data_IF_816012343605
#
_entry.id   IF_816012343605
#
_cell.length_a   1.000
_cell.length_b   1.000
_cell.length_c   1.000
_cell.angle_alpha   90.00
_cell.angle_beta   90.00
_cell.angle_gamma   90.00
#
_symmetry.space_group_name_H-M   'P 1'
#
loop_
_entity.id
_entity.type
_entity.pdbx_description
1 polymer ?
#
# COMPACT_ATOMS: atom_id res chain seq x y z
N UNK A 1 -19.31 -5.99 11.50
CA UNK A 1 -19.44 -5.25 10.12
C UNK A 1 -19.73 -6.18 8.77
N UNK A 2 -20.49 -5.59 7.47
CA UNK A 2 -20.63 -6.32 6.98
C UNK A 2 -19.37 -6.93 6.18
N UNK A 3 -19.03 -8.13 5.55
CA UNK A 3 -17.74 -8.68 4.83
C UNK A 3 -17.76 -8.09 3.40
N UNK A 4 -16.56 -7.65 2.44
CA UNK A 4 -16.26 -7.43 1.52
C UNK A 4 -17.29 -8.03 0.62
N UNK A 5 -17.38 -9.49 0.65
CA UNK A 5 -18.23 -10.56 -0.73
C UNK A 5 -19.37 -9.83 -0.48
N UNK A 6 -20.15 -9.57 0.77
CA UNK A 6 -21.75 -9.40 0.70
C UNK A 6 -22.26 -7.48 0.17
N UNK A 7 -21.30 -6.75 0.27
CA UNK A 7 -21.11 -5.49 -0.12
C UNK A 7 -22.25 -5.41 -1.38
N UNK A 8 -23.02 -4.49 -1.83
CA UNK A 8 -23.99 -4.06 -2.93
C UNK A 8 -23.09 -3.42 -4.14
N UNK A 9 -23.23 -4.03 -5.04
CA UNK A 9 -22.72 -3.49 -6.42
C UNK A 9 -22.27 -2.16 -6.66
N UNK A 10 -22.72 -1.22 -6.06
CA UNK A 10 -22.35 0.31 -5.92
C UNK A 10 -21.17 0.12 -5.55
N UNK A 11 -21.06 -0.36 -4.24
CA UNK A 11 -19.53 -0.84 -3.31
C UNK A 11 -18.62 -1.10 -3.55
N UNK A 12 -19.28 -2.16 -3.74
CA UNK A 12 -17.97 -3.25 -5.05
C UNK A 12 -17.50 -2.29 -6.03
N UNK A 13 -18.03 -1.76 -6.99
CA UNK A 13 -17.60 -0.86 -8.43
C UNK A 13 -16.75 0.04 -7.69
N UNK A 14 -17.22 0.90 -6.97
CA UNK A 14 -16.25 1.97 -6.19
C UNK A 14 -15.02 1.41 -5.85
N UNK A 15 -15.46 0.39 -4.61
CA UNK A 15 -13.61 -0.14 -4.32
C UNK A 15 -13.05 -0.53 -5.13
N UNK A 16 -13.10 -1.27 -6.31
CA UNK A 16 -12.78 -1.41 -7.21
C UNK A 16 -11.99 -0.61 -8.07
N UNK A 17 -12.44 0.27 -8.32
CA UNK A 17 -12.07 1.32 -9.18
C UNK A 17 -10.95 2.10 -8.56
N UNK A 18 -11.49 2.42 -7.35
CA UNK A 18 -10.06 3.12 -6.15
C UNK A 18 -8.92 2.00 -6.04
N UNK A 19 -8.83 0.60 -5.65
CA UNK A 19 -7.88 0.00 -5.58
C UNK A 19 -6.90 0.18 -7.04
N UNK A 20 -7.91 -0.64 -8.05
CA UNK A 20 -7.20 -0.15 -9.46
C UNK A 20 -6.66 0.86 -9.35
N UNK A 21 -6.74 2.26 -9.92
CA UNK A 21 -6.42 3.45 -9.75
C UNK A 21 -5.08 3.76 -8.92
N UNK A 22 -5.31 3.10 -7.67
CA UNK A 22 -4.47 2.89 -6.84
C UNK A 22 -2.75 2.41 -7.39
N UNK A 23 -3.33 0.77 -8.05
CA UNK A 23 -2.24 0.03 -8.58
C UNK A 23 -1.65 1.06 -9.76
N UNK A 24 -2.50 1.64 -10.70
CA UNK A 24 -2.06 2.23 -11.80
C UNK A 24 -1.35 3.26 -11.21
N UNK A 25 -1.74 4.12 -10.34
CA UNK A 25 -1.16 4.93 -9.30
C UNK A 25 0.82 4.42 -8.92
N UNK A 26 0.44 3.29 -8.31
CA UNK A 26 2.15 2.71 -8.07
C UNK A 26 2.76 1.80 -9.11
N UNK A 27 1.81 2.08 -10.02
CA UNK A 27 2.97 1.50 -10.92
C UNK A 27 3.80 2.69 -11.78
N UNK A 28 2.73 3.84 -11.94
CA UNK A 28 4.01 5.16 -12.08
C UNK A 28 4.68 5.46 -11.41
N UNK A 29 4.43 5.48 -10.10
CA UNK A 29 5.55 5.49 -9.10
C UNK A 29 7.14 5.03 -9.07
N UNK A 30 6.97 3.51 -9.64
CA UNK A 30 7.89 2.88 -9.98
C UNK A 30 8.57 3.47 -11.21
N UNK A 31 7.77 3.27 -12.20
CA UNK A 31 8.52 4.04 -13.29
C UNK A 31 9.16 5.34 -13.52
N UNK A 32 8.24 6.24 -12.76
CA UNK A 32 9.01 7.64 -12.04
C UNK A 32 10.22 7.09 -12.02
N UNK A 33 10.37 6.09 -10.41
CA UNK A 33 11.72 5.90 -9.80
C UNK A 33 12.62 5.00 -10.93
N UNK A 34 12.20 4.41 -11.54
CA UNK A 34 13.24 3.66 -12.68
C UNK A 34 13.79 5.10 -14.09
N UNK A 35 12.48 5.87 -14.63
CA UNK A 35 13.52 7.09 -15.53
C UNK A 35 14.62 7.85 -14.60
N UNK A 36 13.79 8.15 -13.66
CA UNK A 36 14.27 8.85 -13.07
C UNK A 36 15.69 8.58 -12.66
N UNK A 37 16.21 7.07 -11.99
CA UNK A 37 17.32 6.57 -11.97
C UNK A 37 18.48 5.64 -12.57
N UNK A 38 17.55 5.38 -14.17
CA UNK A 38 17.89 4.89 -15.07
C UNK A 38 19.69 5.99 -15.59
N UNK A 39 20.62 5.30 -15.69
CA UNK A 39 21.71 6.15 -16.38
C UNK A 39 22.43 6.75 -15.56
N UNK A 40 22.64 7.19 -14.43
CA UNK A 40 23.29 7.57 -13.23
C UNK A 40 24.34 6.88 -13.23
N UNK A 41 24.43 5.55 -12.93
CA UNK A 41 26.02 4.97 -12.67
C UNK A 41 26.34 4.01 -14.18
N UNK A 42 25.82 4.90 -15.63
CA UNK A 42 26.14 4.01 -16.31
C UNK A 42 25.75 2.64 -16.45
N UNK A 43 24.84 1.54 -15.52
CA UNK A 43 24.30 0.99 -15.56
C UNK A 43 22.94 0.72 -16.15
N UNK A 44 22.47 -0.34 -16.68
CA UNK A 44 20.96 -0.45 -17.28
C UNK A 44 20.09 -0.83 -15.88
N UNK A 45 20.77 -0.97 -15.01
CA UNK A 45 19.93 -2.07 -13.81
C UNK A 45 20.19 -0.43 -12.14
N UNK A 46 19.35 0.02 -11.80
CA UNK A 46 19.41 1.08 -10.48
C UNK A 46 20.32 0.34 -9.66
N UNK A 47 21.19 0.45 -9.18
CA UNK A 47 21.89 0.22 -8.14
C UNK A 47 21.32 1.41 -7.06
N UNK A 48 21.78 0.69 -5.49
CA UNK A 48 21.61 1.48 -4.42
C UNK A 48 22.13 2.50 -4.47
N UNK A 49 23.52 2.66 -5.20
CA UNK A 49 24.40 3.99 -5.15
C UNK A 49 23.45 5.44 -5.99
N UNK A 50 23.24 4.98 -6.91
CA UNK A 50 22.52 5.85 -8.10
C UNK A 50 21.05 6.35 -7.05
N UNK A 51 20.63 5.51 -6.26
CA UNK A 51 19.28 6.06 -5.35
C UNK A 51 20.10 6.85 -4.10
N UNK A 52 21.17 6.83 -3.24
CA UNK A 52 22.03 7.35 -2.48
C UNK A 52 22.07 8.61 -3.04
N UNK A 53 22.69 9.11 -4.40
CA UNK A 53 22.72 9.64 -4.85
C UNK A 53 22.05 11.09 -5.21
N UNK A 54 20.49 10.49 -5.14
CA UNK A 54 19.21 11.42 -5.09
C UNK A 54 19.25 12.37 -3.56
N UNK A 55 19.76 11.67 -2.53
CA UNK A 55 20.05 12.49 -1.00
C UNK A 55 21.09 13.40 -0.64
N UNK A 56 22.31 12.92 -1.16
CA UNK A 56 23.59 13.46 -1.44
C UNK A 56 23.81 14.13 -1.93
N UNK A 57 23.33 14.43 -3.30
CA UNK A 57 23.70 15.39 -4.59
C UNK A 57 24.08 16.97 -4.38
N UNK A 58 24.86 17.46 -4.53
CA UNK A 58 25.06 19.03 -4.72
C UNK A 58 23.98 20.00 -4.94
N UNK A 59 22.82 19.83 -5.51
CA UNK A 59 21.84 20.18 -6.13
C UNK A 59 20.62 19.94 -4.63
N UNK A 60 21.11 18.98 -3.62
CA UNK A 60 19.63 18.36 -2.74
C UNK A 60 20.01 18.90 -1.22
N UNK A 61 19.66 20.21 -1.27
CA UNK A 61 19.08 21.04 0.40
C UNK A 61 18.00 20.44 1.57
N UNK A 62 18.54 20.58 2.73
CA UNK A 62 17.55 20.03 3.77
C UNK A 62 16.23 20.43 3.70
N UNK A 63 16.05 21.99 2.84
CA UNK A 63 14.89 22.35 2.94
C UNK A 63 13.75 21.53 1.78
N UNK A 64 15.09 20.98 0.99
CA UNK A 64 13.92 20.46 -0.59
C UNK A 64 14.00 19.09 0.42
N UNK A 65 14.46 18.03 1.09
CA UNK A 65 13.67 16.95 1.43
C UNK A 65 12.80 17.00 2.63
N UNK A 66 12.51 18.12 3.30
CA UNK A 66 11.48 18.58 4.56
C UNK A 66 10.26 18.88 3.60
N UNK A 67 10.60 19.60 2.35
CA UNK A 67 9.32 19.50 1.42
C UNK A 67 8.62 18.91 0.68
N UNK A 68 10.07 17.59 0.26
CA UNK A 68 9.22 16.32 -0.05
C UNK A 68 8.48 15.11 1.14
N UNK A 69 8.71 15.54 1.96
CA UNK A 69 8.38 14.77 3.35
C UNK A 69 7.21 15.01 3.57
N UNK A 70 6.87 16.71 3.50
CA UNK A 70 5.63 17.11 4.01
C UNK A 70 4.50 16.46 2.87
N UNK A 71 5.01 16.62 1.46
CA UNK A 71 3.70 16.22 0.47
C UNK A 71 3.49 15.05 0.22
N UNK A 72 4.88 14.00 0.23
CA UNK A 72 4.44 12.84 0.35
C UNK A 72 3.43 12.16 1.80
N UNK A 73 3.95 12.60 2.87
CA UNK A 73 3.18 12.46 4.69
C UNK A 73 2.33 12.52 4.29
N UNK A 74 1.86 13.92 3.66
CA UNK A 74 0.14 14.63 3.22
C UNK A 74 -0.68 13.32 2.50
N UNK A 75 0.02 13.13 1.08
CA UNK A 75 -0.37 12.67 0.25
C UNK A 75 -0.60 10.85 0.85
N UNK A 76 0.42 10.08 0.80
CA UNK A 76 0.31 9.05 1.42
C UNK A 76 -0.22 8.12 2.34
N UNK A 77 -0.63 9.30 3.37
CA UNK A 77 -1.55 9.31 5.07
C UNK A 77 -2.73 9.06 4.34
N UNK A 78 -3.25 9.61 3.31
CA UNK A 78 -4.86 9.50 2.87
C UNK A 78 -4.63 8.34 1.99
N UNK A 79 -4.02 7.40 0.94
CA UNK A 79 -4.04 6.10 0.44
C UNK A 79 -3.77 5.53 1.58
N UNK A 80 -3.05 5.02 2.39
CA UNK A 80 -2.87 4.69 3.65
C UNK A 80 -4.10 3.94 4.33
N UNK A 81 -4.88 5.06 5.05
CA UNK A 81 -5.87 5.07 5.47
C UNK A 81 -7.20 4.43 4.63
N UNK A 82 -7.11 5.00 3.29
CA UNK A 82 -8.26 4.43 2.35
C UNK A 82 -7.83 3.33 2.41
N UNK A 83 -6.76 2.79 1.92
CA UNK A 83 -6.74 0.92 1.81
C UNK A 83 -6.81 0.18 2.56
N UNK A 84 -6.89 1.23 3.84
CA UNK A 84 -6.37 0.72 5.06
C UNK A 84 -8.09 -0.04 5.70
N UNK A 85 -8.69 1.10 5.20
CA UNK A 85 -10.26 1.03 5.29
C UNK A 85 -11.22 0.19 4.41
N UNK A 86 -10.72 -0.30 3.40
CA UNK A 86 -11.10 -0.71 2.54
C UNK A 86 -10.84 -2.13 2.96
N UNK A 87 -9.35 -2.73 3.42
CA UNK A 87 -9.13 -4.14 4.01
C UNK A 87 -9.80 -4.74 4.86
N UNK A 88 -9.58 -3.59 5.99
CA UNK A 88 -10.64 -4.38 7.21
C UNK A 88 -11.67 -4.58 7.03
N UNK A 89 -12.39 -4.43 6.05
CA UNK A 89 -13.77 -5.10 5.66
C UNK A 89 -13.21 -6.55 5.46
N UNK A 90 -12.09 -7.06 4.85
CA UNK A 90 -12.10 -8.25 4.61
C UNK A 90 -12.75 -9.64 5.93
N UNK A 91 -12.62 -10.86 5.64
CA UNK A 91 -13.13 -11.62 6.41
C UNK A 91 -11.90 -12.14 7.06
N UNK A 92 -10.99 -11.85 7.14
CA UNK A 92 -9.48 -12.35 7.92
C UNK A 92 -10.00 -11.95 9.64
N UNK A 93 -9.18 -12.73 10.45
CA UNK A 93 -8.88 -12.27 11.82
C UNK A 93 -8.51 -10.90 11.95
N UNK A 94 -8.77 -10.59 13.13
CA UNK A 94 -8.90 -9.20 13.71
C UNK A 94 -6.98 -8.74 13.60
N UNK A 95 -6.61 -9.29 14.16
CA UNK A 95 -4.85 -9.26 14.20
C UNK A 95 -3.73 -9.16 12.46
N UNK A 96 -4.64 -10.13 11.57
CA UNK A 96 -3.95 -10.08 10.68
C UNK A 96 -4.29 -8.79 9.82
N UNK A 97 -5.56 -8.30 10.45
CA UNK A 97 -6.09 -6.68 9.88
C UNK A 97 -5.36 -5.56 10.21
N UNK A 98 -5.05 -5.77 11.42
CA UNK A 98 -4.46 -4.89 12.42
C UNK A 98 -3.01 -4.60 11.78
N UNK A 99 -2.21 -6.22 11.65
CA UNK A 99 -0.77 -5.92 11.05
C UNK A 99 -0.71 -5.03 9.99
N UNK A 100 -1.18 -5.64 8.73
CA UNK A 100 -1.25 -5.09 7.16
C UNK A 100 -1.35 -4.24 7.22
N UNK A 101 -2.95 -3.27 7.94
CA UNK A 101 -3.51 -1.68 8.15
C UNK A 101 -2.07 -0.84 8.64
N UNK A 102 -1.30 -1.29 9.48
CA UNK A 102 -0.46 -0.58 10.45
C UNK A 102 0.77 -0.34 9.61
N UNK A 103 1.36 -1.45 9.30
CA UNK A 103 2.71 -1.77 8.46
C UNK A 103 3.11 -0.57 7.51
N UNK A 104 2.17 0.02 6.42
CA UNK A 104 2.45 1.19 5.92
C UNK A 104 3.23 2.17 6.62
N UNK A 105 2.57 2.52 7.49
CA UNK A 105 2.83 3.94 8.33
C UNK A 105 4.29 3.84 8.98
N UNK A 106 4.46 2.54 9.67
CA UNK A 106 5.75 2.20 9.94
C UNK A 106 6.49 1.99 9.18
N UNK A 107 6.38 1.95 7.73
CA UNK A 107 7.23 1.36 6.58
C UNK A 107 7.76 3.08 5.82
N UNK A 108 7.07 3.73 6.36
CA UNK A 108 7.11 4.89 5.28
C UNK A 108 7.53 5.70 6.68
N UNK A 109 7.63 5.66 7.72
CA UNK A 109 8.00 6.66 8.64
C UNK A 109 9.95 6.08 8.57
N UNK A 110 9.81 4.74 8.53
CA UNK A 110 10.88 4.57 8.36
C UNK A 110 11.60 5.06 7.06
N UNK A 111 11.06 5.41 5.66
CA UNK A 111 11.21 5.60 4.65
C UNK A 111 11.82 7.39 4.59
N UNK A 112 11.00 8.05 5.17
CA UNK A 112 11.37 9.14 5.27
C UNK A 112 12.94 9.23 6.44
N UNK A 113 12.78 8.53 7.31
CA UNK A 113 13.72 8.88 8.43
C UNK A 113 15.59 8.48 7.80
N UNK A 114 15.14 7.18 6.27
CA UNK A 114 15.86 6.71 5.92
C UNK A 114 16.97 7.89 4.94
N UNK A 115 16.32 9.15 4.33
CA UNK A 115 16.07 9.87 3.24
C UNK A 115 16.99 11.07 4.12
N UNK A 116 16.86 11.03 5.41
CA UNK A 116 17.87 12.58 6.17
C UNK A 116 18.99 11.73 6.71
N UNK A 117 18.92 10.22 7.15
CA UNK A 117 20.41 9.57 7.69
C UNK A 117 21.13 9.38 6.13
N UNK A 118 20.72 8.86 5.15
CA UNK A 118 21.47 8.70 3.53
C UNK A 118 22.06 10.08 3.20
N UNK A 119 21.57 10.96 3.50
CA UNK A 119 21.94 12.74 3.57
C UNK A 119 23.56 12.85 4.36
N UNK A 120 23.41 12.32 5.31
CA UNK A 120 24.43 12.21 6.12
C UNK A 120 25.68 11.30 5.94
N UNK A 121 25.22 10.16 5.63
CA UNK A 121 26.02 8.73 5.36
C UNK A 121 25.58 8.00 4.14
N UNK A 122 25.97 8.10 2.57
CA UNK A 122 25.56 7.21 1.62
C UNK A 122 24.89 5.86 2.06
N UNK A 123 25.36 4.83 3.25
CA UNK A 123 24.93 3.55 3.60
C UNK A 123 24.01 3.78 4.20
N UNK A 124 23.25 4.62 4.85
CA UNK A 124 22.31 4.57 5.19
C UNK A 124 20.82 4.24 4.01
N UNK A 125 21.35 4.28 2.66
CA UNK A 125 20.09 3.80 1.21
C UNK A 125 19.73 2.96 1.54
N UNK A 126 20.25 1.64 2.30
CA UNK A 126 19.28 0.67 2.59
C UNK A 126 18.16 0.80 3.87
N UNK A 127 18.03 1.67 4.63
CA UNK A 127 16.90 1.98 5.41
C UNK A 127 15.52 2.68 4.45
N UNK A 128 16.33 3.44 3.57
CA UNK A 128 15.19 3.81 2.43
C UNK A 128 14.55 2.88 1.41
N UNK A 129 15.29 1.67 1.25
CA UNK A 129 15.17 0.72 0.41
C UNK A 129 14.24 -0.48 1.14
N UNK A 130 14.45 -0.51 2.16
CA UNK A 130 13.58 -1.01 3.24
C UNK A 130 12.55 -0.81 3.52
N UNK A 131 12.55 0.65 3.88
CA UNK A 131 10.83 1.15 4.20
C UNK A 131 10.42 1.53 3.09
N UNK A 132 10.50 1.92 1.92
CA UNK A 132 10.10 1.84 0.83
C UNK A 132 9.38 0.57 0.72
N UNK A 133 10.38 -0.95 0.40
CA UNK A 133 9.73 -2.05 0.03
C UNK A 133 8.35 -2.29 0.81
N UNK A 134 8.68 -1.91 2.33
CA UNK A 134 7.80 -2.92 3.27
C UNK A 134 6.27 -1.85 3.26
N UNK A 135 6.42 -0.51 2.78
CA UNK A 135 4.98 -0.13 2.83
C UNK A 135 4.56 -0.07 1.50
N UNK A 136 5.06 -0.10 0.25
CA UNK A 136 4.78 -0.85 -0.75
C UNK A 136 3.95 -2.20 -0.76
N UNK A 137 4.90 -2.91 -0.47
CA UNK A 137 4.05 -4.31 -0.51
C UNK A 137 2.90 -4.81 0.86
N UNK A 138 3.29 -3.79 1.51
CA UNK A 138 1.92 -3.70 2.49
C UNK A 138 0.33 -3.13 1.44
N UNK A 139 0.40 -2.38 0.72
CA UNK A 139 -0.41 -1.69 0.41
C UNK A 139 -0.79 -2.51 -0.81
N UNK A 140 0.43 -3.75 -1.64
CA UNK A 140 -0.23 -4.14 -2.59
C UNK A 140 -0.66 -5.41 -1.96
N UNK A 141 -0.49 -5.96 -1.24
CA UNK A 141 -1.37 -7.01 -0.30
C UNK A 141 -2.46 -6.41 0.00
N UNK A 142 -2.79 -6.04 0.78
CA UNK A 142 -3.92 -5.38 1.38
C UNK A 142 -4.65 -4.95 -0.03
N UNK A 143 -4.43 -4.46 -1.27
CA UNK A 143 -5.12 -4.09 -2.69
C UNK A 143 -5.51 -5.25 -3.43
N UNK A 144 -5.05 -6.26 -3.22
CA UNK A 144 -5.18 -7.53 -4.17
C UNK A 144 -5.76 -8.61 -3.47
N UNK A 145 -5.73 -8.90 -2.17
CA UNK A 145 -6.36 -9.47 -1.12
C UNK A 145 -7.95 -8.75 -1.09
N UNK A 146 -7.88 -7.59 -1.09
CA UNK A 146 -9.61 -6.66 -1.28
C UNK A 146 -10.19 -7.14 -2.22
N UNK A 147 -9.77 -6.89 -3.96
CA UNK A 147 -10.08 -7.54 -4.88
C UNK A 147 -10.76 -8.78 -4.98
N UNK A 148 -9.53 -9.82 -4.25
CA UNK A 148 -9.47 -11.08 -4.36
C UNK A 148 -10.69 -11.26 -3.93
N UNK A 149 -11.24 -10.33 -2.57
CA UNK A 149 -12.35 -11.19 -1.72
C UNK A 149 -13.18 -10.58 -2.57
N UNK A 150 -13.53 -9.27 -2.48
CA UNK A 150 -14.93 -8.92 -3.26
C UNK A 150 -15.72 -9.80 -4.51
N UNK A 151 -14.52 -10.17 -5.32
CA UNK A 151 -15.36 -10.74 -6.49
C UNK A 151 -14.90 -12.19 -6.33
N UNK A 152 -14.24 -12.73 -5.96
CA UNK A 152 -13.99 -14.28 -6.05
C UNK A 152 -14.36 -15.50 -4.85
N UNK A 153 -14.53 -14.92 -3.56
CA UNK A 153 -14.87 -15.60 -2.08
C UNK A 153 -16.08 -15.16 -2.31
N UNK A 154 -16.89 -16.28 -1.40
CA UNK A 154 -18.17 -16.58 -1.06
C UNK A 154 -18.57 -16.35 0.24
N UNK A 155 -19.18 -15.77 1.26
CA UNK A 155 -18.89 -15.73 2.73
C UNK A 155 -19.54 -17.03 3.10
N UNK A 156 -18.65 -17.89 3.80
CA UNK A 156 -19.08 -19.46 4.57
C UNK A 156 -20.43 -18.86 5.57
N UNK A 157 -20.64 -17.49 6.01
CA UNK A 157 -21.54 -16.97 7.28
C UNK A 157 -22.77 -16.98 6.19
N UNK A 158 -22.87 -16.68 5.20
CA UNK A 158 -23.64 -16.49 4.25
C UNK A 158 -24.43 -18.08 3.81
N UNK A 159 -23.41 -18.75 3.92
CA UNK A 159 -24.29 -20.32 3.28
C UNK A 159 -24.76 -20.66 4.38
N UNK A 160 -24.18 -20.89 5.50
CA UNK A 160 -24.64 -21.27 6.95
C UNK A 160 -26.23 -20.34 7.38
N UNK A 161 -26.55 -19.30 6.97
CA UNK A 161 -27.59 -18.82 7.22
C UNK A 161 -28.66 -18.95 6.31
N UNK A 162 -28.40 -18.63 4.96
CA UNK A 162 -29.05 -19.63 3.91
C UNK A 162 -29.87 -20.85 4.05
N UNK A 163 -28.77 -21.74 4.32
CA UNK A 163 -28.81 -22.91 4.80
C UNK A 163 -30.30 -23.47 5.91
N UNK A 164 -30.01 -22.14 7.09
CA UNK A 164 -30.88 -21.93 8.13
C UNK A 164 -32.11 -21.82 8.01
N UNK A 165 -32.46 -20.52 6.88
CA UNK A 165 -33.39 -20.01 6.53
C UNK A 165 -34.53 -20.36 5.72
N UNK A 166 -33.74 -21.67 4.67
CA UNK A 166 -34.26 -23.01 3.77
C UNK A 166 -35.10 -24.11 4.68
N UNK A 167 -34.23 -24.52 5.86
CA UNK A 167 -34.99 -25.60 7.01
C UNK A 167 -36.02 -24.71 7.60
N UNK A 168 -36.15 -23.65 7.89
CA UNK A 168 -37.30 -22.91 8.73
C UNK A 168 -38.69 -22.68 8.41
N UNK A 169 -38.57 -22.43 7.07
CA UNK A 169 -39.97 -22.61 6.07
C UNK A 169 -40.27 -23.79 5.70
N UNK A 170 -40.19 -25.25 6.04
CA UNK A 170 -41.09 -25.97 5.61
C UNK A 170 -42.10 -26.56 6.66
N UNK A 171 -42.13 -25.60 7.43
CA UNK A 171 -43.10 -25.94 8.76
C UNK A 171 -44.57 -24.70 8.69
N UNK A 172 -45.19 -24.31 7.65
CA UNK A 172 -46.92 -23.36 7.50
C UNK A 172 -47.22 -23.64 6.79
#
# INVERSE_FOLDING_TARGET
MKPLSDLPIELKALNTAALVFLGLAISMALAYIDVSHRGIGGSYLITPADIAATYYGPGVGVATLISLAHIHMLGLFSVFWIVSFIFIHCSFSAGWKAFWAVLPFIGFFVDVCGWFLSKMNPGFVYVVIFGGAMFVLSIAVMALVSLYEMWFTRDPRQRILNRNGFAGGSNS
#
